data_IF_744834580701
#
_entry.id   IF_744834580701
#
_cell.length_a   1.000
_cell.length_b   1.000
_cell.length_c   1.000
_cell.angle_alpha   90.00
_cell.angle_beta   90.00
_cell.angle_gamma   90.00
#
_symmetry.space_group_name_H-M   'P 1'
#
loop_
_entity.id
_entity.type
_entity.pdbx_description
1 polymer ?
#
# COMPACT_ATOMS: atom_id res chain seq x y z
N UNK A 1 -0.56 -12.02 -34.22
CA UNK A 1 -0.98 -11.19 -32.60
C UNK A 1 -2.24 -11.56 -31.78
N UNK A 2 -2.55 -12.51 -31.17
CA UNK A 2 -3.73 -12.68 -30.16
C UNK A 2 -4.38 -11.20 -29.09
N UNK A 3 -5.47 -11.45 -29.14
CA UNK A 3 -6.53 -10.54 -28.71
C UNK A 3 -5.42 -9.89 -27.15
N UNK A 4 -5.15 -10.61 -26.27
CA UNK A 4 -4.57 -10.71 -25.00
C UNK A 4 -2.67 -10.02 -25.30
N UNK A 5 -2.25 -10.64 -26.37
CA UNK A 5 -1.12 -9.96 -26.77
C UNK A 5 -1.35 -8.10 -27.28
N UNK A 6 -2.05 -7.97 -28.24
CA UNK A 6 -2.85 -6.69 -28.55
C UNK A 6 -3.55 -5.92 -27.18
N UNK A 7 -4.00 -6.19 -26.50
CA UNK A 7 -4.13 -5.33 -25.50
C UNK A 7 -3.31 -4.98 -24.81
N UNK A 8 -2.19 -6.15 -24.50
CA UNK A 8 -1.16 -5.89 -23.25
C UNK A 8 -0.05 -4.54 -24.17
N UNK A 9 -0.09 -4.96 -25.54
CA UNK A 9 0.74 -3.80 -26.12
C UNK A 9 0.17 -2.19 -25.78
N UNK A 10 -0.67 -2.28 -26.22
CA UNK A 10 -1.10 -1.03 -25.83
C UNK A 10 -1.26 -0.16 -24.39
N UNK A 11 -1.61 -1.18 -23.65
CA UNK A 11 -1.42 -1.18 -21.97
C UNK A 11 0.13 -0.83 -21.53
N UNK A 12 0.97 -1.11 -22.26
CA UNK A 12 2.26 -1.05 -21.99
C UNK A 12 2.98 0.34 -22.90
N UNK A 13 2.37 0.63 -23.77
CA UNK A 13 2.46 1.23 -24.62
C UNK A 13 2.35 3.04 -23.88
N UNK A 14 0.83 3.06 -23.40
CA UNK A 14 0.32 3.88 -22.27
C UNK A 14 1.05 4.47 -21.02
N UNK A 15 1.62 2.92 -20.63
CA UNK A 15 2.45 3.43 -19.46
C UNK A 15 3.56 4.14 -19.26
N UNK A 16 4.44 3.66 -20.81
CA UNK A 16 5.86 3.84 -21.35
C UNK A 16 5.68 5.82 -22.11
N UNK A 17 4.43 5.79 -22.50
CA UNK A 17 4.26 7.12 -22.82
C UNK A 17 3.68 8.45 -21.56
N UNK A 18 3.21 7.99 -21.00
CA UNK A 18 3.15 8.47 -19.59
C UNK A 18 3.91 8.81 -18.25
N UNK A 19 4.75 7.96 -18.43
CA UNK A 19 6.25 7.74 -17.84
C UNK A 19 7.18 8.35 -18.32
N UNK A 20 6.99 8.57 -19.82
CA UNK A 20 8.13 9.29 -20.03
C UNK A 20 7.48 11.10 -20.20
N UNK A 21 6.76 11.43 -20.31
CA UNK A 21 5.69 12.46 -19.87
C UNK A 21 5.65 12.83 -18.89
N UNK A 22 5.64 12.45 -17.60
CA UNK A 22 6.24 12.99 -16.51
C UNK A 22 7.87 13.07 -15.92
N UNK A 23 8.36 12.27 -16.43
CA UNK A 23 9.72 12.64 -16.51
C UNK A 23 9.75 13.96 -16.75
N UNK A 24 10.18 14.18 -17.84
CA UNK A 24 9.94 15.67 -18.69
C UNK A 24 9.44 16.56 -18.07
N UNK A 25 8.37 16.09 -17.74
CA UNK A 25 7.43 17.75 -16.70
C UNK A 25 8.38 17.75 -15.64
N UNK A 26 8.87 17.00 -15.02
CA UNK A 26 10.11 16.93 -13.59
C UNK A 26 10.93 17.94 -13.90
N UNK A 27 11.72 17.23 -15.12
CA UNK A 27 13.06 17.88 -15.42
C UNK A 27 12.29 19.42 -16.07
N UNK A 28 11.51 20.15 -16.55
CA UNK A 28 10.98 20.77 -16.67
C UNK A 28 10.94 21.74 -15.51
N UNK A 29 10.26 21.18 -14.54
CA UNK A 29 9.68 21.97 -13.43
C UNK A 29 11.17 22.10 -12.33
N UNK A 30 11.87 21.77 -12.81
CA UNK A 30 13.26 22.03 -11.99
C UNK A 30 14.02 23.30 -12.45
N UNK A 31 13.83 23.53 -14.48
CA UNK A 31 14.17 25.14 -14.92
C UNK A 31 13.92 26.04 -14.08
N UNK A 32 12.31 26.21 -13.49
CA UNK A 32 12.30 26.96 -12.64
C UNK A 32 11.51 26.34 -11.55
N UNK A 33 12.26 26.41 -10.34
CA UNK A 33 11.91 25.67 -9.09
C UNK A 33 10.81 25.65 -8.31
N UNK A 34 9.58 24.71 -9.26
CA UNK A 34 8.46 24.64 -9.13
C UNK A 34 7.91 23.99 -7.73
N UNK A 35 7.29 23.79 -6.64
CA UNK A 35 6.98 23.38 -6.04
C UNK A 35 6.30 21.73 -6.83
N UNK A 36 6.92 20.26 -6.29
CA UNK A 36 6.35 19.25 -6.90
C UNK A 36 4.50 19.15 -7.28
N UNK A 37 4.08 19.54 -6.16
CA UNK A 37 2.42 19.11 -5.79
C UNK A 37 2.16 20.73 -7.40
N UNK A 38 2.63 21.32 -7.60
CA UNK A 38 2.23 22.46 -8.83
C UNK A 38 1.99 21.77 -10.23
N UNK A 39 3.18 20.60 -10.52
CA UNK A 39 2.58 20.11 -11.92
C UNK A 39 2.16 18.86 -11.49
N UNK A 40 2.46 17.49 -10.54
CA UNK A 40 1.92 16.26 -9.93
C UNK A 40 0.89 16.24 -10.16
N UNK A 41 -0.31 17.08 -9.20
CA UNK A 41 -1.43 17.19 -9.56
C UNK A 41 -2.42 17.55 -10.39
N UNK A 42 -2.31 18.85 -11.22
CA UNK A 42 -2.83 18.38 -12.71
C UNK A 42 -2.66 17.29 -13.47
N UNK A 43 -1.36 16.81 -13.72
CA UNK A 43 -0.74 15.37 -14.40
C UNK A 43 -1.65 14.40 -13.72
N UNK A 44 -2.19 13.88 -12.49
CA UNK A 44 -2.78 12.94 -11.74
C UNK A 44 -4.42 13.24 -12.75
N UNK A 45 -4.43 14.60 -12.34
CA UNK A 45 -5.79 14.84 -12.40
C UNK A 45 -6.63 14.45 -14.21
N UNK A 46 -5.19 14.82 -15.09
CA UNK A 46 -5.33 14.85 -16.68
C UNK A 46 -5.22 13.56 -16.93
N UNK A 47 -4.88 12.52 -15.97
CA UNK A 47 -4.71 11.04 -16.66
C UNK A 47 -6.02 10.48 -15.90
N UNK A 48 -6.77 10.77 -15.02
CA UNK A 48 -8.71 10.13 -14.43
C UNK A 48 -8.84 10.85 -15.08
N UNK A 49 -9.24 12.21 -16.00
CA UNK A 49 -10.13 12.93 -16.72
C UNK A 49 -10.23 12.02 -17.85
N UNK A 50 -8.96 11.73 -19.03
CA UNK A 50 -8.27 10.71 -19.80
C UNK A 50 -8.94 9.29 -19.82
N UNK A 51 -9.02 9.02 -18.31
CA UNK A 51 -9.56 7.52 -18.65
C UNK A 51 -10.94 7.80 -18.45
N UNK A 52 -11.73 8.37 -17.55
CA UNK A 52 -12.94 9.17 -17.34
C UNK A 52 -13.40 8.99 -18.40
N UNK A 53 -13.40 10.07 -19.02
CA UNK A 53 -14.14 11.20 -20.19
C UNK A 53 -13.77 10.24 -21.90
N UNK A 54 -12.83 9.89 -21.93
CA UNK A 54 -12.09 9.96 -23.03
C UNK A 54 -12.99 8.03 -23.88
N UNK A 55 -12.50 7.14 -22.58
CA UNK A 55 -12.47 5.95 -22.61
C UNK A 55 -13.97 5.39 -22.11
N UNK A 56 -13.95 5.62 -21.14
CA UNK A 56 -15.04 5.14 -19.83
C UNK A 56 -16.56 5.34 -20.82
N UNK A 57 -16.76 6.71 -20.87
CA UNK A 57 -18.11 7.46 -21.01
C UNK A 57 -18.33 7.03 -22.56
N UNK A 58 -17.19 7.00 -23.64
CA UNK A 58 -17.18 6.43 -24.93
C UNK A 58 -17.58 5.21 -25.33
N UNK A 59 -17.06 3.93 -24.38
CA UNK A 59 -17.33 2.48 -24.52
C UNK A 59 -18.42 2.24 -23.51
N UNK A 60 -19.08 3.52 -22.56
CA UNK A 60 -20.43 2.73 -22.10
C UNK A 60 -21.17 3.24 -23.23
N UNK A 61 -21.03 4.54 -24.03
CA UNK A 61 -22.48 4.95 -24.64
C UNK A 61 -22.28 3.66 -25.61
N UNK A 62 -21.47 3.62 -26.44
CA UNK A 62 -21.55 2.61 -27.98
C UNK A 62 -21.54 1.12 -27.59
N UNK A 63 -20.56 0.76 -26.27
CA UNK A 63 -20.96 -0.89 -26.20
C UNK A 63 -21.03 -1.41 -24.63
N UNK A 64 -22.05 -0.91 -23.96
CA UNK A 64 -22.78 -0.85 -22.58
C UNK A 64 -22.55 -2.07 -22.09
N UNK A 65 -23.14 -3.14 -23.00
CA UNK A 65 -23.02 -4.98 -22.39
C UNK A 65 -21.68 -5.08 -22.73
N UNK A 66 -20.62 -4.78 -23.61
CA UNK A 66 -19.56 -5.23 -23.48
C UNK A 66 -18.59 -4.90 -22.57
N UNK A 67 -18.58 -3.32 -22.40
CA UNK A 67 -18.02 -2.71 -21.16
C UNK A 67 -18.10 -2.63 -19.83
N UNK A 68 -19.37 -3.25 -19.66
CA UNK A 68 -20.18 -4.29 -18.79
C UNK A 68 -19.16 -5.41 -18.15
N UNK A 69 -19.25 -6.71 -19.00
CA UNK A 69 -18.63 -7.53 -19.09
C UNK A 69 -17.35 -7.42 -18.96
N UNK A 70 -16.44 -6.63 -19.43
CA UNK A 70 -15.02 -6.41 -19.39
C UNK A 70 -14.92 -5.87 -17.77
N UNK A 71 -15.55 -4.94 -17.30
CA UNK A 71 -15.05 -4.21 -16.11
C UNK A 71 -15.73 -4.99 -14.31
N UNK A 72 -16.76 -5.84 -14.93
CA UNK A 72 -17.07 -6.92 -13.61
C UNK A 72 -16.73 -8.50 -13.59
N UNK A 73 -16.58 -8.87 -15.26
CA UNK A 73 -16.25 -10.32 -15.09
C UNK A 73 -15.18 -10.84 -14.75
N UNK A 74 -13.86 -10.16 -14.47
CA UNK A 74 -12.58 -10.00 -13.65
C UNK A 74 -12.87 -11.00 -11.96
N UNK A 75 -14.14 -10.24 -11.22
CA UNK A 75 -13.87 -10.83 -10.29
C UNK A 75 -14.78 -12.40 -10.29
N UNK A 76 -15.11 -13.23 -11.11
CA UNK A 76 -15.36 -14.08 -10.96
C UNK A 76 -14.73 -15.35 -11.91
N UNK A 77 -13.29 -15.47 -11.65
CA UNK A 77 -12.54 -16.04 -13.07
C UNK A 77 -11.37 -16.15 -11.32
N UNK A 78 -10.60 -17.40 -10.97
CA UNK A 78 -9.35 -17.36 -10.24
C UNK A 78 -8.02 -17.74 -11.13
N UNK A 79 -8.12 -17.31 -11.91
CA UNK A 79 -6.82 -17.49 -13.03
C UNK A 79 -6.28 -16.30 -12.86
N UNK A 80 -4.63 -16.05 -13.52
CA UNK A 80 -4.07 -14.90 -13.61
C UNK A 80 -4.04 -14.35 -14.37
N UNK A 81 -4.27 -12.94 -14.27
CA UNK A 81 -4.92 -11.92 -14.63
C UNK A 81 -5.10 -11.67 -16.17
N UNK A 82 -3.73 -12.38 -17.08
CA UNK A 82 -4.03 -12.29 -18.29
C UNK A 82 -4.49 -13.36 -19.18
N UNK A 83 -5.12 -14.55 -18.05
CA UNK A 83 -5.53 -15.45 -18.51
C UNK A 83 -7.69 -15.40 -18.51
N UNK A 84 -7.42 -14.62 -17.45
CA UNK A 84 -8.91 -13.54 -17.15
C UNK A 84 -8.74 -12.99 -18.71
N UNK A 85 -8.44 -11.95 -18.73
CA UNK A 85 -8.28 -11.02 -19.58
C UNK A 85 -8.48 -11.20 -21.11
N UNK A 86 -7.83 -12.55 -21.51
CA UNK A 86 -7.87 -13.49 -22.82
C UNK A 86 -9.02 -13.55 -22.48
N UNK A 87 -9.39 -14.29 -21.46
CA UNK A 87 -10.65 -15.70 -21.59
C UNK A 87 -11.97 -14.78 -21.64
N UNK A 88 -12.13 -13.25 -21.55
CA UNK A 88 -13.33 -12.37 -21.48
C UNK A 88 -12.95 -11.78 -22.70
N UNK A 89 -11.97 -11.22 -23.41
CA UNK A 89 -11.87 -10.94 -24.75
C UNK A 89 -12.35 -11.98 -25.72
N UNK A 90 -11.81 -13.08 -25.64
CA UNK A 90 -11.96 -14.00 -26.76
C UNK A 90 -13.12 -14.73 -26.48
N UNK A 91 -13.86 -14.83 -25.42
CA UNK A 91 -14.98 -15.91 -25.26
C UNK A 91 -16.18 -15.10 -25.32
N UNK A 92 -16.16 -13.93 -24.68
CA UNK A 92 -17.21 -13.34 -23.96
C UNK A 92 -17.97 -11.73 -24.97
N UNK A 93 -16.73 -11.05 -25.31
CA UNK A 93 -16.90 -9.84 -25.88
C UNK A 93 -16.72 -10.00 -27.45
N UNK A 94 -15.54 -11.44 -27.76
CA UNK A 94 -15.81 -11.37 -29.03
C UNK A 94 -17.67 -11.81 -29.69
N UNK A 95 -17.72 -12.92 -29.23
CA UNK A 95 -18.83 -13.40 -29.24
C UNK A 95 -19.79 -12.16 -29.23
N UNK A 96 -20.34 -10.87 -28.66
CA UNK A 96 -20.77 -10.03 -28.26
C UNK A 96 -20.69 -9.36 -29.44
N UNK A 97 -19.72 -8.91 -29.98
CA UNK A 97 -19.42 -7.94 -31.65
C UNK A 97 -20.21 -8.87 -32.36
N UNK A 98 -19.28 -10.37 -32.28
CA UNK A 98 -19.73 -10.76 -33.76
C UNK A 98 -21.43 -11.23 -34.06
N UNK A 99 -22.26 -11.30 -32.58
CA UNK A 99 -23.59 -11.34 -32.56
C UNK A 99 -24.40 -10.11 -32.99
N UNK A 100 -24.08 -9.35 -33.02
CA UNK A 100 -24.33 -7.77 -33.11
C UNK A 100 -23.69 -7.02 -34.61
N UNK A 101 -22.81 -8.08 -35.00
CA UNK A 101 -22.21 -7.39 -36.52
C UNK A 101 -21.48 -5.92 -36.13
N UNK A 102 -20.90 -5.42 -35.09
CA UNK A 102 -20.27 -4.84 -34.59
C UNK A 102 -18.74 -4.52 -35.36
N UNK A 103 -18.29 -3.82 -36.15
CA UNK A 103 -17.01 -4.13 -36.42
C UNK A 103 -15.86 -3.43 -35.41
N UNK A 104 -16.16 -3.13 -34.27
CA UNK A 104 -15.58 -1.63 -33.67
C UNK A 104 -14.73 -2.95 -32.60
N UNK A 105 -14.28 -4.61 -32.93
CA UNK A 105 -13.98 -4.91 -31.60
C UNK A 105 -13.02 -4.55 -31.39
N UNK A 106 -11.67 -4.77 -32.64
CA UNK A 106 -10.33 -4.15 -32.19
C UNK A 106 -10.19 -2.44 -31.21
N UNK A 107 -10.62 -1.46 -31.69
CA UNK A 107 -11.37 -0.40 -31.85
C UNK A 107 -11.25 -0.72 -29.91
N UNK A 108 -12.33 -0.85 -29.44
CA UNK A 108 -12.63 -1.33 -28.24
C UNK A 108 -12.03 -1.98 -27.08
N UNK A 109 -10.69 -2.93 -27.72
CA UNK A 109 -9.76 -3.81 -27.01
C UNK A 109 -8.75 -2.46 -26.89
N UNK A 110 -8.54 -1.77 -27.76
CA UNK A 110 -7.32 -0.53 -27.36
C UNK A 110 -8.12 0.45 -26.53
N UNK A 111 -9.18 0.88 -26.40
CA UNK A 111 -9.95 1.59 -25.47
C UNK A 111 -9.91 1.00 -24.11
N UNK A 112 -10.16 -0.04 -24.07
CA UNK A 112 -10.01 -0.78 -22.54
C UNK A 112 -8.65 -0.73 -22.10
N UNK A 113 -7.81 -1.25 -22.84
CA UNK A 113 -6.40 -1.44 -22.63
C UNK A 113 -5.98 0.46 -22.35
N UNK A 114 -6.34 1.26 -22.48
CA UNK A 114 -5.69 2.33 -22.30
C UNK A 114 -6.72 2.93 -21.00
N UNK A 115 -7.76 2.75 -20.78
CA UNK A 115 -8.46 3.11 -19.70
C UNK A 115 -8.19 1.97 -18.36
N UNK A 116 -7.53 0.86 -18.54
CA UNK A 116 -7.45 -0.02 -17.65
C UNK A 116 -5.79 0.58 -16.87
N UNK A 117 -4.77 0.79 -18.45
CA UNK A 117 -3.49 1.10 -17.70
C UNK A 117 -3.57 2.41 -17.15
N UNK A 118 -4.34 3.87 -17.49
CA UNK A 118 -4.55 5.15 -17.19
C UNK A 118 -4.87 4.83 -15.87
N UNK A 119 -6.32 3.99 -15.16
CA UNK A 119 -6.63 3.68 -13.88
C UNK A 119 -5.81 2.80 -12.63
N UNK A 120 -5.01 2.13 -13.34
CA UNK A 120 -3.90 1.53 -12.94
C UNK A 120 -2.56 2.91 -12.50
N UNK A 121 -2.28 3.79 -13.70
CA UNK A 121 -1.18 4.36 -13.51
C UNK A 121 -1.74 6.07 -12.07
N UNK A 122 -2.91 6.44 -12.82
CA UNK A 122 -3.73 7.31 -11.42
C UNK A 122 -3.52 6.57 -10.16
N UNK A 123 -3.76 5.18 -9.73
CA UNK A 123 -3.84 4.56 -8.45
C UNK A 123 -2.26 4.39 -7.97
N UNK A 124 -1.27 3.99 -9.08
CA UNK A 124 -0.38 3.60 -8.86
C UNK A 124 0.95 4.54 -7.68
N UNK A 125 0.47 5.77 -8.92
CA UNK A 125 1.02 7.71 -8.71
C UNK A 125 0.57 8.24 -7.65
N UNK A 126 -1.08 7.93 -7.41
CA UNK A 126 -1.58 8.70 -6.22
C UNK A 126 -1.10 7.53 -5.09
N UNK A 127 -0.79 6.52 -4.41
CA UNK A 127 -0.54 5.72 -3.55
C UNK A 127 1.14 5.95 -3.34
N UNK A 128 1.67 6.22 -4.35
CA UNK A 128 3.31 6.56 -4.07
C UNK A 128 4.06 8.01 -4.24
N UNK A 129 2.85 8.73 -3.67
CA UNK A 129 3.10 10.27 -4.09
C UNK A 129 4.58 10.85 -3.49
N UNK A 130 4.77 9.94 -2.06
CA UNK A 130 5.96 10.65 -1.68
C UNK A 130 7.00 10.55 -2.77
N UNK A 131 7.32 8.56 -2.85
CA UNK A 131 8.39 8.53 -3.97
C UNK A 131 8.61 8.83 -4.56
N UNK A 132 7.79 9.56 -5.56
CA UNK A 132 7.60 9.96 -6.99
C UNK A 132 8.32 11.82 -6.49
N UNK A 133 7.44 12.23 -5.60
CA UNK A 133 8.70 13.31 -5.07
C UNK A 133 9.88 13.66 -5.06
N UNK A 134 10.30 12.31 -4.15
CA UNK A 134 11.55 12.02 -3.69
C UNK A 134 12.56 12.14 -5.19
N UNK A 135 11.97 11.08 -6.09
CA UNK A 135 12.56 11.30 -7.34
C UNK A 135 12.50 12.53 -8.07
N UNK A 136 11.70 13.64 -7.85
CA UNK A 136 11.87 14.71 -8.37
C UNK A 136 12.98 15.53 -7.50
N UNK A 137 12.91 15.36 -6.09
CA UNK A 137 14.13 16.43 -5.40
C UNK A 137 15.62 16.21 -5.39
N UNK A 138 15.68 14.67 -6.11
CA UNK A 138 16.51 14.86 -6.11
C UNK A 138 17.67 14.05 -7.35
N UNK A 139 16.63 14.22 -8.20
CA UNK A 139 16.59 13.77 -10.00
C UNK A 139 17.08 12.49 -10.09
N UNK A 140 16.96 11.34 -9.34
CA UNK A 140 17.01 10.25 -9.23
C UNK A 140 16.24 9.59 -10.60
N UNK A 141 15.93 10.22 -11.88
CA UNK A 141 14.71 9.27 -12.40
C UNK A 141 15.38 7.74 -13.01
N UNK A 142 16.01 7.25 -13.08
CA UNK A 142 16.40 6.05 -12.70
C UNK A 142 15.80 5.19 -12.01
N UNK A 143 15.17 5.74 -10.69
CA UNK A 143 14.16 4.93 -9.64
C UNK A 143 12.90 5.08 -10.12
N UNK A 144 12.61 5.77 -11.38
CA UNK A 144 11.16 5.86 -11.63
C UNK A 144 10.16 4.40 -12.30
N UNK A 145 9.93 3.53 -10.97
CA UNK A 145 9.09 2.50 -11.93
C UNK A 145 7.51 2.52 -11.34
N UNK A 146 7.29 2.32 -12.53
CA UNK A 146 5.75 1.88 -12.53
C UNK A 146 5.14 0.16 -12.21
N UNK A 147 5.78 0.45 -11.30
CA UNK A 147 5.45 -1.03 -10.53
C UNK A 147 5.18 -1.67 -9.09
N UNK A 148 4.19 -1.96 -9.06
CA UNK A 148 3.73 -2.06 -7.13
C UNK A 148 5.29 -2.43 -6.35
N UNK A 149 5.28 -1.81 -5.02
CA UNK A 149 6.45 -2.87 -4.15
C UNK A 149 5.65 -3.74 -3.31
N UNK A 150 6.33 -5.29 -4.17
CA UNK A 150 5.84 -6.22 -4.06
C UNK A 150 6.81 -6.50 -2.99
N UNK A 151 5.94 -7.45 -1.88
CA UNK A 151 6.81 -7.81 -0.47
C UNK A 151 7.40 -6.92 0.49
N UNK A 152 7.37 -5.73 0.11
CA UNK A 152 8.63 -4.52 0.55
C UNK A 152 7.46 -3.19 0.53
N UNK A 153 7.64 -2.34 1.84
CA UNK A 153 6.74 -1.02 1.85
C UNK A 153 8.33 -0.33 1.17
N UNK A 154 7.72 0.46 -0.07
CA UNK A 154 8.44 1.15 -0.46
C UNK A 154 9.51 2.01 0.18
N UNK A 155 9.26 2.61 1.32
CA UNK A 155 9.83 3.29 2.31
C UNK A 155 11.27 2.64 3.10
N UNK A 156 10.86 0.94 2.36
CA UNK A 156 12.21 0.44 3.41
C UNK A 156 12.74 -0.18 1.86
N UNK A 157 12.25 0.28 0.92
CA UNK A 157 13.31 0.35 -0.35
C UNK A 157 14.40 0.93 -0.58
N UNK A 158 15.69 0.06 -1.07
CA UNK A 158 17.20 0.61 -0.89
C UNK A 158 16.74 2.06 -1.65
N UNK A 159 16.15 2.24 -2.78
CA UNK A 159 15.85 3.21 -3.55
C UNK A 159 15.48 4.53 -2.66
N UNK A 160 14.47 4.54 -2.19
CA UNK A 160 13.90 5.22 -1.58
C UNK A 160 14.64 5.79 0.19
N UNK A 161 15.65 5.20 0.55
CA UNK A 161 16.41 5.19 1.67
C UNK A 161 17.65 6.01 1.08
N UNK A 162 17.93 5.18 -0.25
CA UNK A 162 19.15 6.30 -0.80
C UNK A 162 18.50 7.92 -0.96
N UNK A 163 17.71 7.87 -1.59
CA UNK A 163 17.01 9.35 -2.25
C UNK A 163 16.47 9.77 -0.89
N UNK A 164 16.13 9.72 0.06
CA UNK A 164 15.95 10.23 1.39
C UNK A 164 17.41 10.83 1.88
N UNK A 165 18.67 9.95 2.20
CA UNK A 165 19.52 10.11 2.34
C UNK A 165 20.73 11.41 1.53
N UNK A 166 20.08 11.86 0.26
CA UNK A 166 20.51 12.80 -0.38
C UNK A 166 19.46 13.69 0.04
N UNK A 167 18.90 13.62 0.42
CA UNK A 167 17.65 15.14 0.64
C UNK A 167 17.77 15.32 2.19
N UNK A 168 17.94 14.32 2.91
CA UNK A 168 18.48 14.53 4.49
C UNK A 168 19.52 14.35 5.25
N UNK A 169 20.69 14.32 4.90
CA UNK A 169 21.80 14.12 4.85
C UNK A 169 21.93 13.67 6.39
N UNK A 170 21.72 14.85 6.94
CA UNK A 170 21.38 14.81 8.26
C UNK A 170 20.89 13.45 9.54
N UNK A 171 20.44 12.77 8.57
CA UNK A 171 19.87 11.46 9.17
C UNK A 171 20.62 10.15 9.09
N UNK A 172 21.45 10.12 8.18
CA UNK A 172 22.86 9.20 8.24
C UNK A 172 23.64 9.45 9.74
N UNK A 173 23.30 10.41 10.19
CA UNK A 173 24.64 11.00 11.35
C UNK A 173 24.09 10.25 12.28
N UNK A 174 22.32 10.49 12.87
CA UNK A 174 21.70 9.65 13.39
C UNK A 174 21.31 8.11 13.69
N UNK A 175 21.65 7.72 12.21
CA UNK A 175 21.47 6.06 12.18
C UNK A 175 22.85 5.27 12.38
N UNK A 176 24.24 6.02 12.22
CA UNK A 176 25.26 6.21 13.52
C UNK A 176 25.17 5.68 14.32
N UNK A 177 24.31 6.66 15.49
CA UNK A 177 24.25 7.06 16.47
C UNK A 177 23.37 6.16 17.07
N UNK A 178 21.90 5.45 16.37
CA UNK A 178 21.19 4.14 16.89
C UNK A 178 22.25 2.92 16.63
N UNK A 179 22.39 2.73 15.48
CA UNK A 179 22.93 1.50 15.37
C UNK A 179 24.03 1.19 16.36
N UNK A 180 25.07 1.88 17.01
CA UNK A 180 25.82 1.65 17.84
C UNK A 180 25.09 1.28 19.02
N UNK A 181 24.04 1.97 19.83
CA UNK A 181 23.37 1.43 20.81
C UNK A 181 22.53 0.02 20.40
N UNK A 182 22.01 -0.55 19.03
CA UNK A 182 21.50 -1.32 18.78
C UNK A 182 22.52 -2.88 18.63
N UNK A 183 23.82 -2.45 18.84
CA UNK A 183 25.21 -3.45 18.55
C UNK A 183 25.36 -3.72 19.83
N UNK A 184 25.39 -2.94 20.60
CA UNK A 184 25.78 -3.65 22.09
C UNK A 184 24.07 -4.86 22.44
N UNK A 185 22.86 -4.75 21.92
CA UNK A 185 21.80 -5.40 22.45
C UNK A 185 22.14 -6.48 21.44
N UNK A 186 22.44 -6.30 20.32
CA UNK A 186 22.51 -7.33 19.37
C UNK A 186 23.66 -9.01 19.19
N UNK A 187 24.76 -8.47 20.31
CA UNK A 187 25.49 -9.36 20.40
C UNK A 187 24.47 -10.49 21.78
N UNK A 188 23.17 -10.54 22.73
CA UNK A 188 23.47 -11.55 23.26
C UNK A 188 21.76 -11.94 22.60
N UNK A 189 21.94 -11.88 21.13
CA UNK A 189 20.22 -12.19 20.25
C UNK A 189 20.58 -13.56 19.42
N UNK A 190 21.76 -14.33 19.03
CA UNK A 190 22.53 -14.99 18.53
C UNK A 190 22.47 -16.72 18.72
N UNK A 191 21.49 -16.98 19.26
CA UNK A 191 21.09 -18.62 19.66
C UNK A 191 19.42 -18.52 20.14
N UNK A 192 18.95 -18.75 19.53
CA UNK A 192 17.60 -19.62 19.54
C UNK A 192 16.98 -19.62 18.21
N UNK A 193 16.87 -20.19 17.02
CA UNK A 193 16.42 -21.16 16.24
C UNK A 193 14.97 -21.97 16.19
N UNK A 194 13.97 -21.95 16.15
CA UNK A 194 12.67 -22.51 15.79
C UNK A 194 11.96 -23.69 16.80
N UNK A 195 11.99 -23.46 18.05
CA UNK A 195 11.24 -24.51 18.74
C UNK A 195 10.27 -23.64 19.99
N UNK A 196 10.50 -21.97 19.94
CA UNK A 196 9.82 -21.24 20.76
C UNK A 196 8.64 -19.94 20.35
N UNK A 197 8.23 -19.97 18.36
CA UNK A 197 7.18 -19.08 17.95
C UNK A 197 5.51 -19.68 18.41
N UNK A 198 5.17 -20.87 19.44
CA UNK A 198 3.87 -20.83 19.78
C UNK A 198 4.16 -20.14 21.33
N UNK A 199 5.06 -20.40 22.18
CA UNK A 199 5.18 -19.63 23.30
C UNK A 199 5.23 -18.43 23.33
N UNK A 200 5.96 -17.74 22.24
CA UNK A 200 6.21 -16.55 22.25
C UNK A 200 4.87 -15.75 21.79
N UNK A 201 3.86 -16.47 21.12
CA UNK A 201 2.40 -16.04 20.59
C UNK A 201 1.90 -15.95 21.77
N UNK A 202 1.90 -16.80 22.82
CA UNK A 202 1.02 -17.14 23.86
C UNK A 202 1.70 -16.04 25.26
N UNK A 203 2.61 -15.48 25.17
CA UNK A 203 3.46 -14.78 25.88
C UNK A 203 3.02 -13.20 25.68
N UNK A 204 1.93 -12.86 24.64
CA UNK A 204 1.10 -11.71 24.70
C UNK A 204 0.05 -11.57 25.65
N UNK A 205 0.24 -10.32 26.52
CA UNK A 205 -0.88 -10.19 27.72
C UNK A 205 -2.27 -9.62 27.12
N UNK A 206 -3.11 -9.69 27.55
CA UNK A 206 -4.42 -8.82 26.84
C UNK A 206 -4.42 -7.81 26.69
N UNK A 207 -3.85 -6.41 27.53
CA UNK A 207 -3.60 -5.56 26.68
C UNK A 207 -2.51 -5.49 25.94
N UNK A 208 -1.52 -5.95 25.46
CA UNK A 208 -0.87 -5.85 24.42
C UNK A 208 -1.41 -6.35 23.48
N UNK A 209 -2.39 -7.13 23.42
CA UNK A 209 -3.25 -7.84 22.32
C UNK A 209 -4.19 -7.05 21.59
N UNK A 210 -4.49 -6.14 22.91
CA UNK A 210 -5.74 -4.71 22.18
C UNK A 210 -4.88 -3.48 21.88
N UNK A 211 -3.53 -3.07 22.32
CA UNK A 211 -3.29 -2.47 21.44
C UNK A 211 -2.56 -2.80 20.01
N UNK A 212 -1.83 -3.95 19.76
CA UNK A 212 -2.13 -4.43 18.76
C UNK A 212 -2.72 -4.39 17.98
N UNK A 213 -4.37 -4.67 18.19
CA UNK A 213 -5.53 -4.85 18.01
C UNK A 213 -6.45 -3.62 17.50
N UNK A 214 -5.55 -2.55 18.07
CA UNK A 214 -5.89 -1.10 17.72
C UNK A 214 -5.08 -0.77 16.20
N UNK A 215 -3.75 -0.75 16.37
CA UNK A 215 -2.87 -0.60 15.78
C UNK A 215 -2.88 -1.39 14.23
N UNK A 216 -3.36 -2.61 14.23
CA UNK A 216 -3.66 -3.25 13.47
C UNK A 216 -5.03 -2.54 12.50
N UNK A 217 -6.47 -2.47 13.06
CA UNK A 217 -7.20 -1.81 12.45
C UNK A 217 -6.88 -0.30 12.00
N UNK A 218 -5.60 0.30 12.11
CA UNK A 218 -5.50 1.33 11.50
C UNK A 218 -4.86 1.29 10.47
N UNK A 219 -3.70 0.38 10.40
CA UNK A 219 -3.17 -0.23 9.48
C UNK A 219 -3.97 -0.73 8.39
N UNK A 220 -5.38 -1.14 8.52
CA UNK A 220 -5.83 -2.33 7.45
C UNK A 220 -6.78 -1.16 6.98
N UNK A 221 -7.73 0.00 7.67
CA UNK A 221 -8.00 1.19 7.06
C UNK A 221 -6.93 2.37 6.34
N UNK A 222 -6.02 2.31 6.24
CA UNK A 222 -4.93 2.85 5.65
C UNK A 222 -4.23 1.95 4.38
N UNK A 223 -5.05 1.98 3.48
CA UNK A 223 -4.67 1.30 2.28
C UNK A 223 -3.61 1.23 2.14
N UNK A 224 -2.38 2.09 2.38
CA UNK A 224 -1.59 2.50 1.65
C UNK A 224 -0.21 1.75 2.91
N UNK A 225 -0.60 0.87 3.84
CA UNK A 225 0.43 0.18 4.90
C UNK A 225 -0.06 -1.37 4.29
N UNK A 226 -0.13 -1.70 3.31
CA UNK A 226 -0.72 -3.44 3.03
C UNK A 226 -0.17 -4.76 4.04
N UNK A 227 -0.78 -5.14 4.49
CA UNK A 227 0.05 -6.45 5.52
C UNK A 227 -0.28 -7.20 4.51
N UNK A 228 1.29 -7.92 4.14
CA UNK A 228 1.38 -9.35 3.86
C UNK A 228 0.14 -10.22 4.48
N UNK A 229 0.11 -11.13 3.64
CA UNK A 229 -0.60 -12.77 4.31
C UNK A 229 -0.28 -13.14 5.52
N UNK A 230 0.95 -13.42 5.59
CA UNK A 230 1.30 -14.08 6.71
C UNK A 230 1.65 -12.95 7.67
N UNK A 231 2.01 -11.70 7.75
CA UNK A 231 1.84 -11.03 8.66
C UNK A 231 0.52 -10.85 8.97
N UNK A 232 -0.51 -11.02 8.16
CA UNK A 232 -2.15 -11.11 9.13
C UNK A 232 -2.09 -12.53 9.63
N UNK A 233 -1.86 -13.18 9.49
CA UNK A 233 -2.33 -14.50 10.17
C UNK A 233 -1.38 -14.49 11.53
N UNK A 234 -0.35 -13.98 11.71
CA UNK A 234 0.83 -13.77 12.81
C UNK A 234 -0.11 -12.95 13.83
N UNK A 235 -0.51 -12.18 12.76
CA UNK A 235 -1.82 -11.02 14.07
C UNK A 235 -3.05 -11.27 14.18
N UNK A 236 -3.31 -11.92 13.41
CA UNK A 236 -4.98 -12.58 13.87
C UNK A 236 -4.32 -13.80 14.89
N UNK A 237 -3.71 -14.28 14.79
CA UNK A 237 -2.87 -15.72 15.99
C UNK A 237 -2.39 -14.61 17.93
N UNK A 238 -1.87 -13.21 17.45
CA UNK A 238 -1.40 -12.79 18.05
C UNK A 238 -2.82 -12.21 18.90
N UNK A 239 -3.89 -11.25 18.42
CA UNK A 239 -4.81 -10.82 18.50
C UNK A 239 -6.17 -11.81 19.23
N UNK A 240 -6.34 -12.88 18.60
CA UNK A 240 -6.98 -14.08 18.71
C UNK A 240 -8.26 -13.81 18.80
N UNK A 241 -9.29 -14.61 19.26
CA UNK A 241 -10.38 -14.14 19.33
C UNK A 241 -11.11 -13.62 20.28
N UNK A 242 -11.76 -12.10 20.00
CA UNK A 242 -12.51 -11.31 21.27
C UNK A 242 -14.31 -11.96 21.34
N UNK A 243 -14.49 -12.56 22.28
CA UNK A 243 -15.61 -12.42 22.42
C UNK A 243 -16.71 -11.47 23.52
N UNK A 244 -15.84 -10.34 23.52
CA UNK A 244 -16.88 -9.33 23.81
C UNK A 244 -18.01 -8.71 23.23
N UNK A 245 -19.34 -9.28 23.93
CA UNK A 245 -20.29 -8.42 22.90
C UNK A 245 -20.85 -7.68 22.93
N UNK A 246 -20.02 -6.33 23.62
CA UNK A 246 -19.81 -4.71 23.94
C UNK A 246 -19.57 -4.45 22.65
N UNK A 247 -19.22 -5.37 21.57
CA UNK A 247 -18.70 -4.75 20.43
C UNK A 247 -20.55 -4.46 19.21
N UNK A 248 -21.79 -4.81 19.79
CA UNK A 248 -22.90 -5.04 19.13
C UNK A 248 -23.81 -3.37 19.82
N UNK A 249 -23.02 -2.88 20.73
CA UNK A 249 -23.52 -1.75 21.75
C UNK A 249 -23.08 -0.75 21.14
N UNK A 250 -23.93 0.53 20.92
CA UNK A 250 -24.05 1.66 20.55
C UNK A 250 -22.93 2.79 21.33
N UNK A 251 -22.76 2.12 22.65
CA UNK A 251 -22.10 2.75 23.89
C UNK A 251 -21.55 2.07 24.76
N UNK A 252 -20.24 0.87 24.13
CA UNK A 252 -19.74 0.13 25.35
C UNK A 252 -19.40 0.94 26.36
N UNK A 253 -19.18 -0.05 27.41
CA UNK A 253 -19.19 0.54 28.55
C UNK A 253 -17.00 0.83 28.69
N UNK A 254 -16.97 1.78 29.40
CA UNK A 254 -15.37 2.36 29.72
C UNK A 254 -14.28 0.97 29.49
N UNK A 255 -14.66 0.12 30.41
CA UNK A 255 -14.11 -1.29 31.11
C UNK A 255 -13.96 -2.62 29.85
N UNK A 256 -14.44 -2.49 29.00
CA UNK A 256 -14.68 -3.31 27.85
C UNK A 256 -13.36 -3.81 26.98
N UNK A 257 -12.71 -4.94 26.86
CA UNK A 257 -12.17 -5.04 25.75
C UNK A 257 -12.29 -4.32 24.43
N UNK A 258 -13.65 -4.21 23.86
CA UNK A 258 -13.76 -3.40 22.53
C UNK A 258 -13.38 -1.58 23.12
N UNK A 259 -13.68 -0.97 23.90
CA UNK A 259 -13.28 0.05 24.46
C UNK A 259 -12.32 0.53 24.39
N UNK A 260 -11.31 -0.53 25.43
CA UNK A 260 -10.17 -0.64 25.17
C UNK A 260 -9.13 -0.47 24.32
N UNK A 261 -9.18 -1.91 23.27
CA UNK A 261 -9.27 -1.57 21.78
C UNK A 261 -9.37 -0.46 21.05
N UNK A 262 -10.26 -0.04 21.21
CA UNK A 262 -10.31 1.32 20.06
C UNK A 262 -9.38 3.07 20.62
N UNK A 263 -9.49 2.83 21.89
CA UNK A 263 -8.66 3.64 22.71
C UNK A 263 -7.40 3.78 22.32
N UNK A 264 -6.92 2.04 22.41
CA UNK A 264 -5.63 1.98 22.28
C UNK A 264 -4.35 2.71 23.46
N UNK A 265 -3.38 2.97 23.22
CA UNK A 265 -2.58 3.33 24.37
C UNK A 265 -3.07 4.32 25.32
N UNK A 266 -3.94 5.30 24.89
CA UNK A 266 -4.54 6.32 25.20
C UNK A 266 -5.19 5.56 27.02
N UNK A 267 -5.79 4.78 26.38
CA UNK A 267 -6.96 4.38 27.20
C UNK A 267 -5.94 4.27 28.80
N UNK A 268 -4.53 3.53 28.67
CA UNK A 268 -3.88 3.42 29.86
C UNK A 268 -3.46 4.70 31.15
N UNK A 269 -3.89 4.78 32.14
CA UNK A 269 -4.07 5.89 32.82
C UNK A 269 -2.65 6.52 32.93
N UNK A 270 -1.29 6.03 33.00
CA UNK A 270 -0.19 6.60 33.45
C UNK A 270 0.47 6.55 32.27
N UNK A 271 1.59 7.49 32.09
CA UNK A 271 2.87 7.75 31.16
C UNK A 271 4.07 6.54 31.05
N UNK A 272 4.25 6.01 32.66
CA UNK A 272 4.50 5.38 33.26
C UNK A 272 4.44 3.84 32.10
N UNK A 273 3.11 3.37 32.74
CA UNK A 273 2.06 1.91 32.26
C UNK A 273 2.82 1.95 30.60
N UNK A 274 1.75 3.45 29.94
CA UNK A 274 1.67 3.63 28.60
C UNK A 274 2.71 3.04 27.54
N UNK A 275 4.04 3.95 28.38
CA UNK A 275 5.73 3.49 27.64
C UNK A 275 6.30 1.75 28.15
N UNK A 276 5.48 1.22 29.26
CA UNK A 276 6.15 0.13 29.30
C UNK A 276 5.34 -1.02 28.71
N UNK A 277 4.49 -0.70 28.03
CA UNK A 277 3.33 -1.60 27.52
C UNK A 277 3.42 -1.58 26.26
N UNK A 278 4.31 -0.07 25.57
CA UNK A 278 4.79 -0.23 24.53
C UNK A 278 6.29 -1.05 24.02
N UNK A 279 7.07 -0.73 25.14
CA UNK A 279 8.60 -1.09 24.96
C UNK A 279 8.38 -2.87 24.74
N UNK A 280 7.26 -3.50 25.98
CA UNK A 280 7.14 -4.66 25.51
C UNK A 280 6.63 -5.51 24.29
N UNK A 281 5.65 -4.85 24.17
CA UNK A 281 4.49 -4.94 23.00
C UNK A 281 5.46 -4.97 22.09
N UNK A 282 6.14 -3.94 21.36
CA UNK A 282 7.54 -3.59 20.33
C UNK A 282 8.50 -5.11 20.43
N UNK A 283 9.16 -5.13 21.48
CA UNK A 283 9.98 -6.50 21.82
C UNK A 283 9.52 -7.61 21.61
N UNK A 284 8.16 -8.00 21.51
CA UNK A 284 7.31 -9.26 21.33
C UNK A 284 7.60 -9.23 19.66
N UNK A 285 6.81 -8.27 18.96
CA UNK A 285 6.80 -8.53 17.80
C UNK A 285 7.67 -8.14 16.92
N UNK A 286 8.95 -7.50 17.17
CA UNK A 286 10.11 -7.55 16.71
C UNK A 286 10.87 -9.76 16.58
N UNK A 287 10.31 -9.96 17.66
CA UNK A 287 11.01 -11.63 17.87
C UNK A 287 10.25 -12.23 16.25
N UNK A 288 8.72 -11.81 16.24
CA UNK A 288 7.95 -12.29 15.24
C UNK A 288 7.96 -11.73 13.64
N UNK A 289 8.63 -10.71 13.47
CA UNK A 289 8.90 -10.33 12.38
C UNK A 289 7.90 -9.31 12.05
N UNK A 290 7.03 -9.12 12.73
CA UNK A 290 6.19 -7.85 12.25
C UNK A 290 6.34 -6.51 12.48
N UNK A 291 7.38 -5.90 11.99
CA UNK A 291 7.83 -4.56 11.59
C UNK A 291 6.92 -3.97 11.34
N UNK A 292 5.61 -3.57 10.25
CA UNK A 292 4.66 -2.90 10.35
C UNK A 292 4.17 -2.28 11.93
N UNK A 293 3.75 -3.16 12.31
CA UNK A 293 2.86 -3.22 13.61
C UNK A 293 4.00 -2.81 14.96
N UNK A 294 5.33 -3.01 14.77
CA UNK A 294 6.48 -2.71 15.85
C UNK A 294 6.62 -0.73 15.34
N UNK A 295 6.43 -0.45 14.03
CA UNK A 295 7.35 0.45 13.44
C UNK A 295 6.03 1.66 13.57
N UNK A 296 4.83 1.38 13.99
CA UNK A 296 3.32 2.27 14.27
C UNK A 296 3.84 2.78 15.87
N UNK A 297 3.81 1.17 16.67
CA UNK A 297 3.61 1.75 18.07
C UNK A 297 5.21 2.37 18.86
N UNK A 298 6.37 2.53 17.41
CA UNK A 298 7.51 3.20 18.10
C UNK A 298 7.10 4.89 17.62
N UNK A 299 6.28 4.85 16.80
CA UNK A 299 5.71 6.36 16.52
C UNK A 299 5.18 6.69 17.49
N UNK A 300 3.86 6.16 17.79
CA UNK A 300 3.36 6.11 19.11
C UNK A 300 4.49 6.59 20.26
N UNK A 301 5.32 5.76 20.46
CA UNK A 301 5.89 5.66 21.59
C UNK A 301 6.66 7.06 21.65
N UNK A 302 7.11 7.33 20.62
CA UNK A 302 7.81 8.68 20.05
C UNK A 302 7.61 9.90 20.24
N UNK A 303 5.51 9.42 19.76
CA UNK A 303 4.50 11.04 20.44
C UNK A 303 4.55 11.46 22.02
N UNK A 304 4.32 10.21 22.11
CA UNK A 304 3.96 10.24 23.90
C UNK A 304 5.52 10.90 24.53
N UNK A 305 6.53 9.97 24.36
CA UNK A 305 7.88 10.81 24.78
C UNK A 305 7.89 12.41 24.48
N UNK A 306 7.56 12.73 23.55
CA UNK A 306 7.52 14.48 23.30
C UNK A 306 6.39 14.93 23.63
N UNK A 307 5.30 14.36 24.19
CA UNK A 307 4.42 15.24 24.60
C UNK A 307 4.62 15.45 26.20
N UNK A 308 5.47 14.40 26.97
CA UNK A 308 5.46 14.74 28.46
C UNK A 308 7.30 15.36 28.67
N UNK A 309 7.76 16.06 27.33
CA UNK A 309 9.37 16.63 27.63
C UNK A 309 8.78 18.07 27.81
#
# INVERSE_FOLDING_TARGET
MTNIEYYNSHYSEVLTDNKRELIEIFKEAKTYPRPFKKFYIPFLKKIKEDSDNKYVFKNQELYPKAHKVFEFRHDFHLDEEKEVISKILDNEIKEYFEANDLKAFRPFIIDMAKQKALQYLHNHLENYYNYYELIYLTDKYEYFYLKNFELINYKDSKEFNEMLDIEYPDRINRREDENRKDHEISESIKQSTSRNNTELFDSFTDDERLVVANVFFDIKDNKAEGLSLPAFFKLNKIVGACNDESIYLIKGKYTTPYYKARKGVSYYPSYKTQIDLLKSTILKLNKLELKVVSSKLKMIKYQLERENR
#
